data_IF_985086260349
#
_entry.id   IF_985086260349
#
_cell.length_a   1.000
_cell.length_b   1.000
_cell.length_c   1.000
_cell.angle_alpha   90.00
_cell.angle_beta   90.00
_cell.angle_gamma   90.00
#
_symmetry.space_group_name_H-M   'P 1'
#
loop_
_entity.id
_entity.type
_entity.pdbx_description
1 polymer ?
#
# COMPACT_ATOMS: atom_id res chain seq x y z
N UNK A 1 -12.25 -6.80 -1.95
CA UNK A 1 -11.87 -5.34 -2.75
C UNK A 1 -11.33 -5.51 -3.76
N UNK A 2 -11.78 -5.19 -4.89
CA UNK A 2 -11.47 -5.05 -6.52
C UNK A 2 -10.21 -3.96 -6.47
N UNK A 3 -9.44 -3.65 -6.82
CA UNK A 3 -8.45 -2.25 -7.58
C UNK A 3 -7.96 -2.99 -9.07
N UNK A 4 -8.12 -2.46 -9.96
CA UNK A 4 -6.96 -2.36 -11.23
C UNK A 4 -6.11 -2.23 -10.88
N UNK A 5 -5.17 -2.67 -11.86
CA UNK A 5 -3.54 -2.98 -11.60
C UNK A 5 -3.01 -1.78 -12.19
N UNK A 6 -3.72 -1.08 -13.12
CA UNK A 6 -3.28 0.26 -13.64
C UNK A 6 -4.52 1.08 -13.78
N UNK A 7 -4.69 2.50 -13.54
CA UNK A 7 -5.94 3.17 -13.59
C UNK A 7 -6.12 3.54 -15.16
N UNK A 8 -5.46 4.08 -16.07
CA UNK A 8 -5.07 3.81 -17.31
C UNK A 8 -5.43 2.77 -18.06
N UNK A 9 -5.33 1.16 -17.84
CA UNK A 9 -5.14 0.24 -18.37
C UNK A 9 -5.85 -1.02 -17.80
N UNK A 10 -7.34 -1.02 -17.51
CA UNK A 10 -8.07 -1.97 -17.15
C UNK A 10 -7.25 -3.65 -17.98
N UNK A 11 -7.25 -3.71 -19.14
CA UNK A 11 -7.15 -4.95 -19.78
C UNK A 11 -5.55 -5.73 -18.74
N UNK A 12 -5.02 -4.73 -17.84
CA UNK A 12 -3.89 -5.42 -16.93
C UNK A 12 -4.44 -6.69 -16.08
N UNK A 13 -5.93 -6.49 -15.41
CA UNK A 13 -6.31 -6.77 -14.66
C UNK A 13 -7.04 -6.06 -13.31
N UNK A 14 -7.85 -6.93 -12.51
CA UNK A 14 -7.75 -6.09 -11.01
C UNK A 14 -6.79 -7.18 -10.24
N UNK A 15 -6.18 -6.79 -9.13
CA UNK A 15 -5.97 -6.96 -7.63
C UNK A 15 -7.02 -6.92 -7.15
N UNK A 16 -6.94 -8.51 -6.28
CA UNK A 16 -8.05 -8.37 -4.80
C UNK A 16 -7.41 -8.19 -3.99
N UNK A 17 -7.83 -6.76 -3.15
CA UNK A 17 -7.52 -7.01 -1.45
C UNK A 17 -8.19 -7.39 -0.87
N UNK A 18 -7.86 -8.55 -0.08
CA UNK A 18 -8.51 -9.23 1.26
C UNK A 18 -8.21 -7.99 2.64
N UNK A 19 -9.82 -7.19 2.53
CA UNK A 19 -10.04 -6.50 3.77
C UNK A 19 -10.46 -7.01 5.22
N UNK A 20 -9.48 -7.82 5.92
CA UNK A 20 -9.69 -8.23 7.38
C UNK A 20 -10.27 -7.14 8.39
N UNK A 21 -10.40 -8.09 9.54
CA UNK A 21 -10.38 -6.94 10.60
C UNK A 21 -8.98 -5.71 10.93
N UNK A 22 -7.79 -6.31 10.69
CA UNK A 22 -6.79 -6.10 10.39
C UNK A 22 -5.65 -5.77 9.58
N UNK A 23 -5.34 -4.69 9.11
CA UNK A 23 -4.30 -4.52 8.05
C UNK A 23 -3.11 -3.45 8.88
N UNK A 24 -2.17 -3.50 7.30
CA UNK A 24 -0.82 -2.51 7.98
C UNK A 24 -1.05 -1.17 7.31
N UNK A 25 -0.43 -0.10 7.49
CA UNK A 25 -0.53 1.21 7.25
C UNK A 25 1.06 2.01 7.47
N UNK A 26 1.21 2.59 6.33
CA UNK A 26 2.92 3.47 6.91
C UNK A 26 3.03 3.98 8.12
N UNK A 27 3.62 3.99 9.13
CA UNK A 27 3.71 4.43 10.28
C UNK A 27 3.63 6.40 10.23
N UNK A 28 4.31 6.49 9.08
CA UNK A 28 4.23 7.89 8.76
C UNK A 28 2.50 8.37 9.07
N UNK A 29 2.09 7.62 8.80
CA UNK A 29 0.37 7.90 8.46
C UNK A 29 -0.89 7.35 9.81
N UNK A 30 0.10 7.17 10.80
CA UNK A 30 -0.40 6.97 12.31
C UNK A 30 -0.40 8.24 12.82
N UNK A 31 -1.38 9.21 12.37
CA UNK A 31 -1.98 10.44 12.97
C UNK A 31 -3.32 10.31 13.08
N UNK A 32 -3.62 10.84 14.65
CA UNK A 32 -4.80 10.88 15.30
C UNK A 32 -5.78 12.10 13.99
N UNK A 33 -7.14 11.12 14.15
CA UNK A 33 -7.93 11.74 13.35
C UNK A 33 -8.60 10.74 12.08
N UNK A 34 -9.67 10.95 11.57
CA UNK A 34 -10.51 10.33 10.02
C UNK A 34 -9.05 10.02 9.56
N UNK A 35 -8.90 8.85 9.06
CA UNK A 35 -8.43 8.76 7.84
C UNK A 35 -9.10 7.43 6.91
N UNK A 36 -8.95 7.95 5.67
CA UNK A 36 -9.90 7.08 4.19
C UNK A 36 -8.51 6.46 4.42
N UNK A 37 -8.84 4.66 4.41
CA UNK A 37 -7.96 3.55 3.59
C UNK A 37 -8.23 3.88 2.13
N UNK A 38 -7.33 3.86 1.56
CA UNK A 38 -7.00 4.13 -0.13
C UNK A 38 -8.50 2.89 -0.35
N UNK A 39 -9.77 2.91 -1.52
CA UNK A 39 -10.32 1.91 -1.59
C UNK A 39 -11.27 1.19 -0.80
N UNK A 40 -11.22 1.62 0.11
CA UNK A 40 -11.61 0.89 1.15
C UNK A 40 -12.61 1.04 1.81
N UNK A 41 -12.44 1.69 2.95
CA UNK A 41 -13.41 2.27 4.86
C UNK A 41 -12.30 3.78 4.99
N UNK A 42 -13.33 4.14 6.01
CA UNK A 42 -12.48 5.46 6.88
C UNK A 42 -12.56 4.53 8.25
N UNK A 43 -11.33 4.95 9.09
CA UNK A 43 -10.88 4.73 9.86
C UNK A 43 -10.84 5.88 10.71
N UNK A 44 -11.20 6.04 12.42
CA UNK A 44 -10.90 7.12 13.06
C UNK A 44 -9.48 6.33 13.89
N UNK A 45 -8.16 7.10 13.40
CA UNK A 45 -7.14 6.45 14.65
C UNK A 45 -7.12 7.89 15.49
N UNK A 46 -6.58 6.93 16.75
CA UNK A 46 -6.70 7.24 18.14
C UNK A 46 -5.71 6.98 19.20
N UNK A 47 -4.99 7.35 19.53
CA UNK A 47 -3.79 6.98 20.76
C UNK A 47 -3.43 5.51 20.22
N UNK A 48 -3.08 5.56 18.94
CA UNK A 48 -2.31 4.64 18.10
C UNK A 48 -3.56 3.45 17.09
N UNK A 49 -4.39 2.94 17.81
CA UNK A 49 -5.79 2.26 17.57
C UNK A 49 -6.90 3.23 16.36
N UNK A 50 -6.48 1.80 15.25
CA UNK A 50 -7.11 2.29 14.25
C UNK A 50 -8.92 1.77 14.41
N UNK A 51 -10.17 2.41 14.40
CA UNK A 51 -11.57 2.05 14.68
C UNK A 51 -12.22 1.85 13.62
N UNK A 52 -13.25 1.34 13.10
CA UNK A 52 -13.77 1.69 11.75
C UNK A 52 -14.88 2.69 12.12
N UNK A 53 -14.85 3.67 11.14
CA UNK A 53 -15.78 4.95 11.43
C UNK A 53 -17.13 4.87 10.30
N UNK A 54 -16.43 5.07 9.12
CA UNK A 54 -17.66 4.76 8.25
C UNK A 54 -17.35 4.22 6.85
N UNK A 55 -18.07 4.16 5.73
CA UNK A 55 -17.56 3.59 4.32
C UNK A 55 -17.79 4.81 3.12
N UNK A 56 -18.30 5.77 3.23
CA UNK A 56 -18.74 6.87 2.23
C UNK A 56 -17.41 7.74 1.97
N UNK A 57 -17.16 8.18 0.78
CA UNK A 57 -16.03 8.63 0.49
C UNK A 57 -17.00 10.35 0.92
N UNK A 58 -18.30 10.71 0.56
CA UNK A 58 -18.41 12.02 1.48
C UNK A 58 -18.30 12.03 2.60
N UNK A 59 -18.49 10.93 3.50
CA UNK A 59 -18.08 11.03 5.20
C UNK A 59 -16.45 11.76 5.59
N UNK A 60 -15.59 10.98 4.38
CA UNK A 60 -14.29 11.45 4.53
C UNK A 60 -13.89 12.70 3.80
N UNK A 61 -14.67 12.85 2.99
CA UNK A 61 -14.60 14.45 2.79
C UNK A 61 -14.94 15.61 2.79
N UNK A 62 -15.94 15.39 4.16
CA UNK A 62 -16.66 16.39 5.16
C UNK A 62 -15.52 16.20 6.29
N UNK A 63 -15.07 15.39 6.74
CA UNK A 63 -14.13 14.98 7.76
C UNK A 63 -12.71 15.39 7.40
N UNK A 64 -12.58 15.90 6.11
CA UNK A 64 -11.25 15.98 5.19
C UNK A 64 -10.02 14.82 6.10
N UNK A 65 -10.15 13.64 5.35
CA UNK A 65 -9.83 12.78 6.13
C UNK A 65 -9.06 12.92 4.88
N UNK A 66 -7.50 12.20 5.58
CA UNK A 66 -6.00 12.16 4.45
C UNK A 66 -6.67 10.47 3.99
N UNK A 67 -6.28 10.48 2.94
CA UNK A 67 -6.07 9.34 1.79
C UNK A 67 -5.37 8.34 2.30
N UNK A 68 -5.36 7.47 2.74
CA UNK A 68 -3.50 6.61 2.90
C UNK A 68 -3.73 5.27 2.34
N UNK A 69 -2.72 5.00 2.23
CA UNK A 69 -2.69 3.50 1.51
C UNK A 69 -2.29 2.76 2.75
N UNK A 70 -2.44 1.25 2.46
CA UNK A 70 -2.84 0.18 3.05
C UNK A 70 -3.06 -1.21 2.41
N UNK A 71 -1.91 -2.09 3.42
CA UNK A 71 -1.79 -3.50 2.71
C UNK A 71 -2.44 -4.84 3.58
N UNK A 72 -2.99 -5.88 3.32
CA UNK A 72 -3.52 -6.75 4.30
C UNK A 72 -2.80 -7.76 4.72
N UNK A 73 -3.02 -8.26 5.90
CA UNK A 73 -2.11 -9.23 6.97
C UNK A 73 -1.18 -9.90 6.05
N UNK A 74 -1.69 -10.64 4.74
CA UNK A 74 -1.04 -11.94 4.31
C UNK A 74 0.03 -11.27 3.60
N UNK A 75 0.63 -10.04 3.90
CA UNK A 75 1.57 -8.92 2.75
C UNK A 75 2.91 -9.70 3.23
N UNK A 76 3.91 -9.44 2.19
CA UNK A 76 5.07 -10.05 2.11
C UNK A 76 5.90 -8.87 2.31
N UNK A 77 7.03 -9.07 2.34
CA UNK A 77 8.44 -8.69 3.09
C UNK A 77 8.96 -7.80 1.93
N UNK A 78 9.25 -6.32 1.60
CA UNK A 78 9.91 -5.73 0.56
C UNK A 78 10.98 -5.21 1.30
N UNK A 79 12.13 -4.66 0.39
CA UNK A 79 13.18 -3.58 0.22
C UNK A 79 13.24 -2.90 -0.41
N UNK A 80 12.91 -1.68 -0.58
CA UNK A 80 13.49 -0.83 -1.32
C UNK A 80 15.31 -0.08 -1.14
N UNK A 81 15.98 -0.19 -1.85
CA UNK A 81 17.52 0.48 -2.57
C UNK A 81 16.67 1.94 -2.72
N UNK A 82 16.88 2.87 -2.06
CA UNK A 82 16.79 4.29 -2.68
C UNK A 82 17.99 4.35 -3.01
N UNK A 83 17.74 5.85 -4.32
CA UNK A 83 18.67 6.59 -4.91
C UNK A 83 20.47 7.17 -4.18
N UNK A 84 19.82 7.18 -2.51
CA UNK A 84 21.11 7.57 -1.79
C UNK A 84 21.67 5.84 -0.90
N UNK A 85 21.60 5.19 -1.75
CA UNK A 85 21.95 3.45 -1.48
C UNK A 85 21.31 3.23 -0.08
N UNK A 86 20.45 3.94 0.61
CA UNK A 86 19.65 3.56 1.91
C UNK A 86 19.00 2.39 1.78
N UNK A 87 18.52 1.51 2.54
CA UNK A 87 17.41 0.66 1.99
C UNK A 87 16.33 1.21 3.12
N UNK A 88 15.12 0.94 2.84
CA UNK A 88 13.54 1.27 2.88
C UNK A 88 13.29 0.00 3.40
N UNK A 89 12.96 -0.52 4.45
CA UNK A 89 12.24 -2.16 5.27
C UNK A 89 10.44 -1.49 4.24
N UNK A 90 9.58 -2.89 4.42
CA UNK A 90 8.27 -2.65 4.27
C UNK A 90 7.71 -3.57 3.97
N UNK A 91 6.15 -4.10 3.99
CA UNK A 91 5.66 -4.40 3.16
C UNK A 91 4.69 -4.31 2.07
N UNK A 92 4.22 -5.66 1.23
CA UNK A 92 3.90 -5.31 -0.33
C UNK A 92 2.66 -6.50 -0.21
N UNK A 93 1.79 -6.34 -0.96
CA UNK A 93 0.53 -7.27 -1.07
C UNK A 93 1.24 -8.60 -1.84
N UNK A 94 0.04 -9.30 -1.54
CA UNK A 94 0.38 -11.13 -1.75
C UNK A 94 0.52 -11.43 -2.95
N UNK A 95 0.22 -10.37 -3.95
CA UNK A 95 0.25 -10.44 -5.66
C UNK A 95 1.23 -10.14 -5.89
N UNK A 96 2.80 -9.39 -5.08
CA UNK A 96 3.73 -9.30 -5.54
C UNK A 96 4.63 -10.36 -5.62
N UNK A 97 3.93 -11.28 -5.17
CA UNK A 97 4.65 -12.96 -5.71
C UNK A 97 4.84 -13.19 -7.12
N UNK A 98 3.75 -12.99 -8.10
CA UNK A 98 3.80 -12.98 -9.39
C UNK A 98 4.79 -12.03 -9.86
N UNK A 99 5.58 -11.36 -9.17
CA UNK A 99 6.60 -10.38 -10.36
C UNK A 99 7.86 -11.35 -10.68
N UNK A 100 8.23 -10.85 -11.16
CA UNK A 100 9.77 -11.11 -11.49
C UNK A 100 10.85 -10.28 -11.56
N UNK A 101 11.77 -10.83 -11.39
CA UNK A 101 12.85 -10.15 -11.72
C UNK A 101 13.25 -8.97 -13.05
N UNK A 102 13.18 -7.88 -13.02
CA UNK A 102 13.31 -6.75 -13.59
C UNK A 102 11.86 -6.13 -14.20
N UNK A 103 10.90 -6.58 -13.31
CA UNK A 103 9.19 -6.35 -13.32
C UNK A 103 9.54 -4.60 -12.85
N UNK A 104 8.80 -3.73 -13.43
CA UNK A 104 8.79 -1.92 -12.79
C UNK A 104 7.43 -2.26 -12.05
N UNK A 105 6.94 -1.88 -10.72
CA UNK A 105 5.76 -1.46 -9.85
C UNK A 105 5.58 0.12 -9.63
N UNK A 106 4.76 0.48 -9.47
CA UNK A 106 4.72 1.34 -8.64
C UNK A 106 3.51 1.46 -7.26
N UNK A 107 4.38 1.81 -6.39
CA UNK A 107 3.90 1.72 -5.25
C UNK A 107 3.69 2.81 -4.60
N UNK A 108 1.71 2.96 -4.33
CA UNK A 108 1.18 4.11 -4.47
C UNK A 108 1.72 4.89 -3.47
N UNK A 109 1.86 6.29 -3.33
CA UNK A 109 2.24 7.41 -2.64
C UNK A 109 4.05 7.17 -1.89
N UNK A 110 4.40 6.28 -2.99
CA UNK A 110 5.99 5.82 -2.29
C UNK A 110 7.05 6.42 -3.83
N UNK A 111 6.59 6.07 -4.97
CA UNK A 111 6.88 5.45 -6.06
C UNK A 111 7.33 4.64 -7.38
N UNK A 112 7.72 5.05 -8.03
CA UNK A 112 8.20 3.99 -8.80
C UNK A 112 9.49 3.06 -8.22
N UNK A 113 9.55 1.55 -8.22
CA UNK A 113 10.17 0.46 -8.55
C UNK A 113 10.66 -0.33 -9.21
N UNK A 114 12.05 -0.95 -9.29
CA UNK A 114 12.41 -2.30 -10.22
C UNK A 114 12.43 -3.27 -9.13
N UNK A 115 12.11 -4.81 -9.36
CA UNK A 115 12.50 -5.56 -8.55
C UNK A 115 13.90 -6.02 -9.34
N UNK A 116 14.70 -6.01 -8.63
CA UNK A 116 15.90 -6.44 -8.57
C UNK A 116 16.48 -7.86 -8.53
N UNK A 117 15.80 -8.13 -7.20
CA UNK A 117 16.11 -9.67 -6.79
C UNK A 117 15.15 -10.22 -5.58
N UNK A 118 14.99 -11.75 -5.72
CA UNK A 118 14.38 -12.42 -5.00
C UNK A 118 14.68 -12.99 -4.34
N UNK A 119 15.44 -13.09 -2.65
CA UNK A 119 15.93 -13.70 -2.09
C UNK A 119 15.29 -13.90 -0.62
N UNK A 120 15.18 -15.42 -0.32
CA UNK A 120 15.01 -15.88 1.37
C UNK A 120 13.55 -15.11 1.48
N UNK A 121 12.79 -15.38 0.41
CA UNK A 121 10.83 -14.68 -0.02
C UNK A 121 10.92 -13.59 0.33
N UNK A 122 11.99 -12.56 0.32
CA UNK A 122 12.10 -11.06 0.46
C UNK A 122 12.47 -10.43 -1.19
N UNK A 123 11.43 -9.36 -1.76
CA UNK A 123 11.73 -8.83 -2.52
C UNK A 123 12.45 -7.71 -2.49
N UNK A 124 13.54 -7.69 -3.11
CA UNK A 124 14.34 -6.64 -3.30
C UNK A 124 14.44 -5.85 -4.70
N UNK A 125 13.53 -4.29 -4.18
CA UNK A 125 13.20 -3.44 -5.18
C UNK A 125 14.68 -2.32 -5.23
N UNK A 126 14.80 -1.37 -6.13
CA UNK A 126 15.95 -0.34 -6.68
C UNK A 126 14.53 0.27 -6.93
N UNK A 127 14.59 1.54 -6.03
CA UNK A 127 13.79 2.79 -6.05
C UNK A 127 14.54 3.50 -7.89
N UNK A 128 13.08 4.06 -8.55
CA UNK A 128 13.45 4.68 -9.75
C UNK A 128 13.30 6.33 -9.62
N UNK A 129 11.89 6.38 -8.91
CA UNK A 129 11.44 8.02 -9.04
C UNK A 129 10.17 7.77 -8.56
N UNK A 130 9.11 9.49 -8.10
CA UNK A 130 8.30 9.43 -7.76
C UNK A 130 7.82 10.87 -8.34
#
# INVERSE_FOLDING_TARGET
IERPLHPDFEERGNRTLVFNSEVYIPEADLTDGISRLMDAVNVEIKDGNASFHSKSFEDAREAKARIIQWVPTDAIKAKVVMDDASVTEGLCEIDCNDLKVGDIVQFERFGFARLDEIKDDELIFYYAHK
#
